data_IF_558835212289
#
_entry.id   IF_558835212289
#
_cell.length_a   1.000
_cell.length_b   1.000
_cell.length_c   1.000
_cell.angle_alpha   90.00
_cell.angle_beta   90.00
_cell.angle_gamma   90.00
#
_symmetry.space_group_name_H-M   'P 1'
#
loop_
_entity.id
_entity.type
_entity.pdbx_description
1 polymer ?
#
# COMPACT_ATOMS: atom_id res chain seq x y z
N UNK A 1 12.58 -13.24 -8.47
CA UNK A 1 12.44 -11.56 -8.95
C UNK A 1 13.05 -11.16 -8.92
N UNK A 2 13.43 -10.67 -10.07
CA UNK A 2 14.22 -9.64 -10.03
C UNK A 2 13.60 -7.95 -10.02
N UNK A 3 14.09 -6.86 -9.40
CA UNK A 3 13.47 -6.16 -9.54
C UNK A 3 14.13 -4.86 -10.67
N UNK A 4 13.24 -4.16 -11.15
CA UNK A 4 13.75 -3.15 -12.44
C UNK A 4 14.49 -1.78 -11.75
N UNK A 5 14.35 -1.78 -10.48
CA UNK A 5 14.90 -0.48 -10.20
C UNK A 5 16.24 -1.20 -8.99
N UNK A 6 17.31 -0.69 -8.84
CA UNK A 6 18.06 -0.90 -7.65
C UNK A 6 17.28 -0.88 -6.34
N UNK A 7 17.46 -0.91 -5.05
CA UNK A 7 17.54 -1.11 -4.06
C UNK A 7 17.28 0.98 -3.34
N UNK A 8 18.81 0.97 -3.50
CA UNK A 8 18.76 2.52 -3.47
C UNK A 8 17.82 3.45 -3.93
N UNK A 9 17.29 3.33 -4.88
CA UNK A 9 16.31 3.84 -5.93
C UNK A 9 14.62 3.56 -5.28
N UNK A 10 14.66 2.30 -5.23
CA UNK A 10 13.50 1.72 -4.47
C UNK A 10 13.01 2.97 -3.31
N UNK A 11 13.98 2.61 -2.26
CA UNK A 11 14.40 3.43 -1.16
C UNK A 11 13.71 4.82 -1.59
N UNK A 12 14.72 5.74 -2.37
CA UNK A 12 14.04 6.89 -2.62
C UNK A 12 12.83 7.31 -3.37
N UNK A 13 12.13 6.12 -4.45
CA UNK A 13 10.90 6.39 -4.58
C UNK A 13 9.81 6.13 -3.93
N UNK A 14 9.69 5.00 -2.90
CA UNK A 14 9.22 5.09 -1.41
C UNK A 14 9.24 6.02 -0.84
N UNK A 15 10.10 7.12 -0.39
CA UNK A 15 10.25 7.53 0.09
C UNK A 15 9.87 9.54 -0.01
N UNK A 16 10.14 9.77 -1.44
CA UNK A 16 9.51 10.81 -2.55
C UNK A 16 8.02 10.92 -2.01
N UNK A 17 7.77 12.15 -2.41
CA UNK A 17 6.40 12.81 -2.72
C UNK A 17 5.40 12.14 -3.70
N UNK A 18 4.18 11.54 -3.55
CA UNK A 18 3.63 11.16 -4.78
C UNK A 18 2.56 11.93 -5.23
N UNK A 19 2.13 11.77 -6.26
CA UNK A 19 0.90 12.42 -7.14
C UNK A 19 0.48 11.41 -7.94
N UNK A 20 -1.38 11.33 -7.82
CA UNK A 20 -1.97 10.81 -9.01
C UNK A 20 -1.68 11.27 -10.67
N UNK A 21 -1.47 10.14 -11.11
CA UNK A 21 -1.06 10.60 -12.94
C UNK A 21 -2.06 11.69 -13.59
N UNK A 22 -1.97 12.17 -14.11
CA UNK A 22 -2.86 13.39 -15.03
C UNK A 22 -3.68 12.29 -15.88
N UNK A 23 -5.09 12.67 -15.25
CA UNK A 23 -6.24 12.09 -15.43
C UNK A 23 -6.89 11.37 -14.72
N UNK A 24 -6.07 11.49 -13.40
CA UNK A 24 -7.03 10.55 -12.05
C UNK A 24 -7.04 11.74 -11.08
N UNK A 25 -8.64 12.29 -11.18
CA UNK A 25 -8.98 13.31 -10.82
C UNK A 25 -10.21 12.74 -10.09
N UNK A 26 -10.33 11.63 -10.19
CA UNK A 26 -11.43 11.09 -9.21
C UNK A 26 -11.56 9.72 -8.56
N UNK A 27 -12.21 9.97 -6.96
CA UNK A 27 -11.76 8.41 -6.30
C UNK A 27 -13.00 7.31 -6.75
N UNK A 28 -12.82 6.90 -7.65
CA UNK A 28 -13.58 5.61 -8.28
C UNK A 28 -13.52 3.99 -8.18
N UNK A 29 -14.04 3.70 -6.99
CA UNK A 29 -13.99 2.39 -6.38
C UNK A 29 -14.61 1.06 -7.77
N UNK A 30 -14.05 0.29 -8.12
CA UNK A 30 -14.46 -0.58 -9.11
C UNK A 30 -14.85 -1.90 -8.33
N UNK A 31 -16.09 -2.52 -8.81
CA UNK A 31 -16.44 -3.57 -8.27
C UNK A 31 -15.59 -4.82 -7.82
N UNK A 32 -14.94 -5.79 -6.98
CA UNK A 32 -14.14 -6.78 -6.51
C UNK A 32 -15.12 -8.02 -6.15
N UNK A 33 -15.12 -9.08 -7.12
CA UNK A 33 -15.98 -10.34 -6.53
C UNK A 33 -17.51 -9.45 -6.23
N UNK A 34 -18.06 -10.46 -5.67
CA UNK A 34 -19.44 -10.13 -5.02
C UNK A 34 -19.59 -8.77 -3.87
N UNK A 35 -18.88 -8.69 -3.19
CA UNK A 35 -18.99 -8.00 -2.14
C UNK A 35 -17.92 -6.62 -1.46
N UNK A 36 -16.81 -6.73 -2.43
CA UNK A 36 -15.64 -5.89 -2.55
C UNK A 36 -15.47 -4.88 -3.43
N UNK A 37 -14.50 -4.38 -3.15
CA UNK A 37 -13.91 -2.84 -4.17
C UNK A 37 -13.04 -2.82 -3.96
N UNK A 38 -12.06 -2.42 -5.52
CA UNK A 38 -10.80 -1.70 -5.81
C UNK A 38 -10.73 -1.04 -6.09
N UNK A 39 -9.03 -0.10 -6.40
CA UNK A 39 -9.24 1.02 -6.75
C UNK A 39 -7.57 0.93 -7.11
N UNK A 40 -7.31 0.61 -8.12
CA UNK A 40 -6.22 1.07 -8.85
C UNK A 40 -5.68 2.36 -9.82
N UNK A 41 -4.37 2.64 -9.64
CA UNK A 41 -3.99 3.79 -9.65
C UNK A 41 -2.27 4.17 -9.72
N UNK A 42 -2.27 5.05 -11.23
CA UNK A 42 -0.68 5.38 -11.43
C UNK A 42 -0.36 6.07 -10.70
N UNK A 43 0.41 6.18 -10.22
CA UNK A 43 1.49 7.20 -9.35
C UNK A 43 2.61 7.93 -10.18
N UNK A 44 2.42 9.08 -10.44
CA UNK A 44 3.95 9.76 -10.49
C UNK A 44 4.69 10.26 -9.35
N UNK A 45 5.91 10.74 -8.74
CA UNK A 45 6.87 11.18 -8.26
C UNK A 45 6.75 12.70 -8.55
N UNK A 46 6.05 13.63 -7.54
CA UNK A 46 5.73 14.82 -7.64
C UNK A 46 7.36 15.72 -8.40
N UNK A 47 8.01 15.58 -7.56
CA UNK A 47 9.70 16.10 -7.85
C UNK A 47 10.56 14.68 -8.06
N UNK A 48 10.87 14.20 -9.13
CA UNK A 48 12.02 13.37 -9.80
C UNK A 48 11.76 12.98 -11.71
N UNK A 49 12.15 11.29 -11.33
CA UNK A 49 12.19 11.08 -12.37
C UNK A 49 11.06 9.98 -12.49
N UNK A 50 10.55 9.72 -14.11
CA UNK A 50 9.32 8.98 -14.45
C UNK A 50 9.70 7.05 -13.90
N UNK A 51 8.70 6.94 -13.11
CA UNK A 51 9.00 5.61 -12.87
C UNK A 51 7.55 5.11 -13.00
N UNK A 52 7.46 3.87 -13.41
CA UNK A 52 6.34 3.03 -13.47
C UNK A 52 6.17 2.56 -11.91
N UNK A 53 4.68 3.58 -11.38
CA UNK A 53 4.52 3.14 -9.86
C UNK A 53 2.66 3.02 -9.78
N UNK A 54 2.64 2.12 -9.25
CA UNK A 54 1.34 2.07 -8.62
C UNK A 54 0.63 1.34 -7.43
N UNK A 55 -0.04 2.40 -7.12
CA UNK A 55 -0.94 2.15 -6.00
C UNK A 55 -2.39 1.24 -5.98
N UNK A 56 -2.26 0.05 -5.33
CA UNK A 56 -3.57 -0.92 -5.51
C UNK A 56 -4.32 -0.70 -4.06
N UNK A 57 -5.65 -0.39 -4.10
CA UNK A 57 -6.28 -0.36 -2.49
C UNK A 57 -7.42 -1.87 -3.01
N UNK A 58 -7.99 -2.12 -2.06
CA UNK A 58 -8.55 -2.88 -1.68
C UNK A 58 -9.36 -3.49 -0.76
N UNK A 59 -10.66 -3.71 -0.88
CA UNK A 59 -11.81 -4.10 1.09
C UNK A 59 -12.48 -5.29 0.17
N UNK A 60 -12.07 -6.58 0.90
CA UNK A 60 -12.57 -8.02 0.07
C UNK A 60 -14.16 -7.76 0.75
N UNK A 61 -14.56 -7.10 1.74
CA UNK A 61 -16.17 -6.79 2.31
C UNK A 61 -16.03 -5.36 2.24
N UNK A 62 -16.49 -4.43 1.88
CA UNK A 62 -16.62 -3.34 2.15
C UNK A 62 -16.77 -2.44 3.23
N UNK A 63 -17.93 -3.17 3.95
CA UNK A 63 -18.55 -2.97 5.48
C UNK A 63 -17.14 -3.73 6.23
N UNK A 64 -16.44 -3.98 6.12
CA UNK A 64 -15.68 -4.53 6.89
C UNK A 64 -13.88 -4.03 6.96
N UNK A 65 -13.48 -3.41 7.41
CA UNK A 65 -12.46 -2.85 7.32
C UNK A 65 -11.35 -3.35 7.93
N UNK A 66 -11.20 -4.69 8.93
CA UNK A 66 -10.64 -5.68 8.64
C UNK A 66 -10.01 -6.50 7.27
N UNK A 67 -11.01 -6.25 5.75
CA UNK A 67 -10.45 -6.85 5.12
C UNK A 67 -9.90 -6.14 4.00
N UNK A 68 -9.57 -4.88 4.37
CA UNK A 68 -8.78 -3.88 4.03
C UNK A 68 -7.65 -4.24 3.52
N UNK A 69 -7.07 -4.00 2.55
CA UNK A 69 -5.73 -4.11 1.89
C UNK A 69 -5.05 -3.25 0.88
N UNK A 70 -3.73 -2.49 1.12
CA UNK A 70 -3.22 -1.27 0.03
C UNK A 70 -1.86 -2.28 -0.04
N UNK A 71 -1.01 -1.93 -1.30
CA UNK A 71 0.01 -2.04 -1.79
C UNK A 71 0.57 -1.02 -2.82
N UNK A 72 1.61 -0.93 -2.85
CA UNK A 72 2.56 -0.13 -3.80
C UNK A 72 3.17 -0.53 -4.51
N UNK A 73 3.50 -0.67 -5.59
CA UNK A 73 3.72 -1.28 -6.63
C UNK A 73 5.30 -0.79 -7.56
N UNK A 74 6.40 -0.31 -7.82
CA UNK A 74 7.08 -0.03 -8.89
C UNK A 74 7.21 -0.80 -9.31
N UNK A 75 6.92 -0.82 -10.64
CA UNK A 75 7.34 -1.55 -11.94
C UNK A 75 6.86 -3.03 -11.77
N UNK A 76 5.11 -3.19 -10.87
CA UNK A 76 4.60 -4.25 -10.68
C UNK A 76 5.02 -5.26 -9.82
N UNK A 77 6.08 -4.65 -8.51
CA UNK A 77 6.57 -5.33 -7.76
C UNK A 77 6.23 -4.70 -6.37
N UNK A 78 5.65 -5.72 -5.74
CA UNK A 78 5.26 -4.94 -3.86
C UNK A 78 6.67 -4.28 -2.97
N UNK A 79 6.51 -3.23 -2.84
CA UNK A 79 7.49 -2.84 -2.08
C UNK A 79 7.02 -2.42 -0.53
N UNK A 80 5.96 -2.19 -0.53
CA UNK A 80 4.95 -1.22 0.55
C UNK A 80 3.78 -2.52 0.42
N UNK A 81 3.15 -2.39 1.78
CA UNK A 81 1.74 -2.83 1.49
C UNK A 81 1.24 -2.90 3.27
N UNK A 82 -0.06 -2.51 3.06
CA UNK A 82 -0.89 -2.16 4.61
C UNK A 82 -1.82 -3.58 4.62
N UNK A 83 -1.94 -3.88 5.48
CA UNK A 83 -3.23 -4.59 5.91
C UNK A 83 -3.61 -5.17 7.64
N UNK A 84 -4.20 -5.91 7.67
CA UNK A 84 -4.68 -6.43 9.37
C UNK A 84 -4.55 -7.72 9.22
N UNK A 85 -4.35 -8.32 10.82
CA UNK A 85 -4.34 -9.78 11.50
C UNK A 85 -4.88 -9.73 12.76
N UNK A 86 -5.75 -10.61 12.39
CA UNK A 86 -6.59 -10.62 13.50
C UNK A 86 -6.00 -11.22 14.68
N UNK A 87 -5.09 -12.46 14.49
CA UNK A 87 -4.12 -12.67 15.37
C UNK A 87 -2.75 -12.67 14.64
N UNK A 88 -1.62 -12.52 16.10
CA UNK A 88 -0.47 -12.60 15.98
C UNK A 88 0.15 -13.71 15.26
N UNK A 89 0.95 -13.60 13.82
CA UNK A 89 1.76 -15.02 13.39
C UNK A 89 2.86 -14.87 14.22
N UNK A 90 3.63 -15.74 14.19
CA UNK A 90 5.13 -16.50 14.91
C UNK A 90 5.87 -17.24 13.94
N UNK A 91 6.99 -17.22 13.76
CA UNK A 91 7.47 -18.05 13.08
C UNK A 91 8.91 -18.56 13.80
N UNK A 92 9.32 -19.82 14.02
CA UNK A 92 10.43 -20.19 14.94
C UNK A 92 10.49 -18.82 16.27
N UNK A 93 9.59 -19.22 16.91
CA UNK A 93 9.42 -17.96 18.33
C UNK A 93 9.31 -17.16 18.28
N UNK A 94 9.19 -16.10 16.71
CA UNK A 94 9.73 -14.70 16.71
C UNK A 94 8.46 -14.34 16.02
N UNK A 95 7.97 -13.00 16.53
CA UNK A 95 6.46 -12.43 15.49
C UNK A 95 7.37 -11.91 14.25
N UNK A 96 6.30 -12.75 13.47
CA UNK A 96 6.06 -12.83 11.70
C UNK A 96 5.31 -11.54 11.60
N UNK A 97 4.17 -11.72 11.83
CA UNK A 97 3.14 -10.74 11.76
C UNK A 97 2.76 -10.04 12.95
N UNK A 98 2.65 -8.71 13.44
CA UNK A 98 1.99 -8.08 14.04
C UNK A 98 0.03 -8.86 14.33
N UNK A 99 -0.55 -8.85 15.71
CA UNK A 99 -1.72 -8.69 15.23
C UNK A 99 -2.19 -7.25 15.35
N UNK A 100 -3.22 -7.17 14.60
CA UNK A 100 -3.79 -5.40 14.18
C UNK A 100 -3.35 -4.96 13.00
N UNK A 101 -3.55 -4.00 12.49
CA UNK A 101 -2.80 -3.05 11.19
C UNK A 101 -1.42 -2.88 11.20
N UNK A 102 -1.11 -3.50 9.55
CA UNK A 102 0.80 -3.18 10.11
C UNK A 102 1.54 -2.94 8.59
N UNK A 103 2.45 -2.46 8.37
CA UNK A 103 2.99 -2.15 7.12
C UNK A 103 3.91 -3.59 6.86
N UNK A 104 3.25 -4.19 5.73
CA UNK A 104 4.46 -5.16 5.27
C UNK A 104 5.78 -4.23 4.32
N UNK A 105 6.92 -4.38 4.59
CA UNK A 105 7.86 -3.86 3.87
C UNK A 105 9.11 -4.87 3.43
N UNK A 106 9.06 -4.89 1.97
CA UNK A 106 9.85 -5.66 1.48
C UNK A 106 10.94 -4.80 0.75
N UNK A 107 12.20 -5.14 1.47
CA UNK A 107 13.60 -4.38 0.86
C UNK A 107 13.85 -5.73 -0.03
N UNK A 108 13.97 -5.22 -1.82
CA UNK A 108 14.65 -5.50 -2.47
C UNK A 108 16.26 -5.81 -2.86
N UNK A 109 16.79 -5.03 -1.83
CA UNK A 109 18.57 -5.33 -1.72
C UNK A 109 18.79 -6.62 -1.06
N UNK A 110 18.02 -6.96 -0.41
CA UNK A 110 18.10 -8.31 0.68
C UNK A 110 17.99 -9.17 -0.24
N UNK A 111 19.13 -10.70 0.09
CA UNK A 111 18.26 -12.08 -0.41
C UNK A 111 17.20 -12.58 -0.05
N UNK A 112 16.55 -13.09 -0.60
CA UNK A 112 14.93 -13.59 -0.92
C UNK A 112 15.21 -14.49 0.35
N UNK A 113 16.50 -15.22 0.99
CA UNK A 113 16.18 -16.44 2.20
C UNK A 113 16.48 -15.15 3.32
N UNK A 114 16.70 -13.67 2.83
CA UNK A 114 16.80 -12.86 4.00
C UNK A 114 15.88 -12.68 5.35
N UNK A 115 15.76 -12.95 6.46
CA UNK A 115 14.56 -12.60 7.47
C UNK A 115 14.55 -11.18 7.08
N UNK A 116 15.04 -10.08 6.79
CA UNK A 116 15.10 -8.50 6.88
C UNK A 116 14.43 -8.58 5.91
N UNK A 117 14.13 -9.07 5.12
CA UNK A 117 13.89 -8.88 3.49
C UNK A 117 12.20 -8.35 3.66
N UNK A 118 11.44 -9.40 4.10
CA UNK A 118 10.02 -9.03 4.10
C UNK A 118 9.47 -8.75 6.02
N UNK A 119 9.10 -7.73 6.34
CA UNK A 119 9.28 -7.12 8.22
C UNK A 119 7.58 -6.64 7.78
N UNK A 120 7.02 -7.01 8.71
CA UNK A 120 5.74 -6.55 9.06
C UNK A 120 5.94 -5.05 10.37
N UNK A 121 6.03 -4.01 10.03
CA UNK A 121 5.35 -3.30 10.98
C UNK A 121 4.41 -2.62 11.82
N UNK A 122 4.22 -2.80 13.09
CA UNK A 122 2.80 -2.34 13.50
C UNK A 122 2.31 -1.31 13.26
N UNK A 123 1.12 -0.56 13.09
CA UNK A 123 0.59 0.66 12.69
C UNK A 123 -0.33 0.75 14.30
N UNK A 124 0.06 1.57 14.72
CA UNK A 124 -0.96 1.33 16.51
C UNK A 124 -2.14 2.50 16.19
N UNK A 125 -1.34 3.30 15.31
CA UNK A 125 -2.63 4.45 15.15
C UNK A 125 -3.86 4.71 13.98
N UNK A 126 -3.32 3.25 13.37
CA UNK A 126 -3.92 3.20 11.74
C UNK A 126 -5.46 2.03 12.30
N UNK A 127 -6.40 3.27 12.54
CA UNK A 127 -7.30 2.30 12.04
C UNK A 127 -9.03 2.84 11.38
N UNK A 128 -8.46 2.63 10.00
CA UNK A 128 -9.90 2.83 9.21
C UNK A 128 -10.78 2.91 9.49
N UNK A 129 -11.89 3.52 9.72
CA UNK A 129 -13.30 3.39 9.71
C UNK A 129 -13.97 2.42 8.61
N UNK A 130 -13.62 3.13 7.52
CA UNK A 130 -14.50 2.28 6.06
C UNK A 130 -13.32 2.48 5.06
N UNK A 131 -13.73 2.59 3.89
CA UNK A 131 -12.73 1.86 2.29
C UNK A 131 -12.05 3.52 2.10
N UNK A 132 -12.94 4.56 2.10
CA UNK A 132 -12.16 5.77 1.57
C UNK A 132 -11.16 6.67 3.08
N UNK A 133 -11.70 6.10 4.35
CA UNK A 133 -11.18 6.80 5.26
C UNK A 133 -9.53 5.96 5.29
N UNK A 134 -9.88 4.59 5.13
CA UNK A 134 -8.67 3.85 4.71
C UNK A 134 -7.63 4.42 3.38
N UNK A 135 -8.15 4.58 2.46
CA UNK A 135 -7.38 4.85 1.45
C UNK A 135 -7.06 6.53 1.72
N UNK A 136 -7.54 7.03 2.16
CA UNK A 136 -7.10 8.40 2.74
C UNK A 136 -5.44 8.40 3.90
N UNK A 137 -5.89 7.18 4.60
CA UNK A 137 -4.78 6.85 5.81
C UNK A 137 -3.12 6.18 4.95
N UNK A 138 -3.81 5.52 4.00
CA UNK A 138 -2.58 5.12 3.40
C UNK A 138 -1.66 6.37 2.13
N UNK A 139 -2.97 6.94 1.62
CA UNK A 139 -2.45 8.35 1.08
C UNK A 139 -1.54 8.95 2.13
N UNK A 140 -1.72 8.88 3.13
CA UNK A 140 -0.86 10.10 4.37
C UNK A 140 0.24 9.49 4.65
N UNK A 141 -0.03 8.18 4.75
CA UNK A 141 1.38 7.37 5.48
C UNK A 141 2.05 6.91 4.20
N UNK A 142 2.16 6.95 2.97
CA UNK A 142 2.96 6.82 1.54
C UNK A 142 3.33 8.18 0.98
N UNK A 143 2.85 9.56 1.72
CA UNK A 143 3.06 10.64 1.15
C UNK A 143 2.57 10.70 -0.37
N UNK A 144 1.78 10.08 -0.59
CA UNK A 144 0.74 10.04 -1.79
C UNK A 144 -0.12 11.49 -1.34
N UNK A 145 -0.09 13.11 -2.26
CA UNK A 145 -1.05 13.77 -3.11
C UNK A 145 -2.56 13.08 -2.76
N UNK A 146 -3.81 13.59 -2.10
CA UNK A 146 -5.04 13.13 -1.50
C UNK A 146 -5.78 13.32 -3.22
N UNK A 147 -6.44 12.76 -3.62
CA UNK A 147 -7.17 13.46 -4.98
C UNK A 147 -8.45 13.81 -4.23
N UNK A 148 -8.66 15.65 -4.68
CA UNK A 148 -9.56 16.06 -3.65
C UNK A 148 -11.15 15.48 -4.11
N UNK A 149 -12.35 15.49 -2.94
CA UNK A 149 -13.57 14.75 -3.38
C UNK A 149 -14.43 15.59 -4.73
N UNK A 150 -14.39 15.18 -6.12
CA UNK A 150 -15.38 15.16 -6.74
C UNK A 150 -16.50 14.90 -6.24
N UNK A 151 -17.34 15.34 -6.31
CA UNK A 151 -18.76 15.09 -5.58
C UNK A 151 -19.15 13.27 -6.11
N UNK A 152 -19.42 13.03 -5.05
CA UNK A 152 -19.74 11.34 -5.08
C UNK A 152 -21.33 11.89 -5.37
N UNK A 153 -21.86 11.40 -6.18
CA UNK A 153 -23.52 11.51 -6.59
C UNK A 153 -23.73 9.99 -7.24
#
# INVERSE_FOLDING_TARGET
MSFRYRSDQIIEIVRAEKVFRHGQTELTFTRYGEKGRRFDADLDLKEGILVDLRLHVRGGVVDEPATYEAALLPAGVRVRGIGYSPTRRRRFHKDYVPKGWHENRIDPSLSGRDAGRNRHEPLADFAPTDLIDFFRKVCHHWRIQSIPEGELL
#
